data_IF_580505861618
#
_entry.id   IF_580505861618
#
_cell.length_a   1.000
_cell.length_b   1.000
_cell.length_c   1.000
_cell.angle_alpha   90.00
_cell.angle_beta   90.00
_cell.angle_gamma   90.00
#
_symmetry.space_group_name_H-M   'P 1'
#
loop_
_entity.id
_entity.type
_entity.pdbx_description
1 polymer ?
#
# COMPACT_ATOMS: atom_id res chain seq x y z
N UNK A 1 18.97 -12.45 8.81
CA UNK A 1 20.50 -11.78 8.30
C UNK A 1 20.54 -10.27 8.30
N UNK A 2 21.77 -9.51 8.96
CA UNK A 2 22.58 -8.17 8.57
C UNK A 2 22.22 -7.93 7.45
N UNK A 3 21.84 -6.30 7.86
CA UNK A 3 21.91 -5.60 6.23
C UNK A 3 22.85 -5.51 5.44
N UNK A 4 22.85 -5.93 4.08
CA UNK A 4 23.55 -5.77 3.17
C UNK A 4 23.82 -4.63 2.78
N UNK A 5 24.84 -4.09 2.69
CA UNK A 5 24.60 -2.47 2.88
C UNK A 5 25.43 -2.17 1.51
N UNK A 6 25.72 -3.02 0.31
CA UNK A 6 25.91 -3.45 -1.20
C UNK A 6 25.01 -3.31 -1.61
N UNK A 7 24.07 -3.79 -1.25
CA UNK A 7 22.57 -4.06 -2.30
C UNK A 7 21.62 -3.55 -1.37
N UNK A 8 21.65 -2.47 -0.40
CA UNK A 8 20.62 -1.35 0.23
C UNK A 8 20.18 -0.66 -0.62
N UNK A 9 19.06 -0.61 -0.67
CA UNK A 9 18.21 0.45 -1.40
C UNK A 9 16.66 0.47 -0.66
N UNK A 10 16.77 2.38 -0.91
CA UNK A 10 15.83 2.70 -0.23
C UNK A 10 14.65 3.47 -1.03
N UNK A 11 13.20 3.50 -0.93
CA UNK A 11 12.15 4.22 -1.21
C UNK A 11 11.20 4.40 -0.77
N UNK A 12 11.39 5.73 0.11
CA UNK A 12 10.01 6.06 0.80
C UNK A 12 10.30 5.83 2.20
N UNK A 13 9.15 5.02 2.52
CA UNK A 13 9.08 3.52 3.86
C UNK A 13 9.37 2.79 3.36
N UNK A 14 9.86 2.31 2.37
CA UNK A 14 10.48 0.70 1.99
C UNK A 14 11.90 1.10 2.17
N UNK A 15 12.56 -0.13 2.08
CA UNK A 15 13.87 -0.70 1.48
C UNK A 15 14.00 -2.35 1.36
N UNK A 16 15.18 -2.42 0.56
CA UNK A 16 15.37 -3.87 0.29
C UNK A 16 16.50 -3.92 0.08
N UNK A 17 17.22 -5.05 0.83
CA UNK A 17 18.82 -5.62 -0.11
C UNK A 17 18.24 -6.69 -0.54
N UNK A 18 19.83 -7.41 -0.45
CA UNK A 18 19.51 -8.86 -1.49
C UNK A 18 18.90 -10.08 -0.64
N UNK A 19 18.80 -10.18 0.74
CA UNK A 19 18.34 -10.93 1.43
C UNK A 19 16.57 -10.66 2.33
N UNK A 20 16.43 -9.22 2.43
CA UNK A 20 15.15 -8.88 3.31
C UNK A 20 14.90 -7.20 2.27
N UNK A 21 13.59 -7.64 2.47
CA UNK A 21 12.54 -6.81 2.45
C UNK A 21 12.02 -4.92 3.85
N UNK A 22 12.17 -3.68 3.96
CA UNK A 22 12.42 -3.26 4.95
C UNK A 22 10.54 -2.40 4.64
N UNK A 23 10.22 -2.13 5.66
CA UNK A 23 9.33 -0.70 6.00
C UNK A 23 9.56 -0.29 7.39
N UNK A 24 9.55 1.76 7.30
CA UNK A 24 9.93 1.96 8.29
C UNK A 24 10.84 2.01 9.29
N UNK A 25 12.41 0.99 8.57
CA UNK A 25 13.59 0.69 8.79
C UNK A 25 13.17 -0.52 9.41
N UNK A 26 11.85 -1.38 9.78
CA UNK A 26 11.99 -2.76 10.44
C UNK A 26 11.84 -3.58 9.52
N UNK A 27 12.94 -5.03 9.11
CA UNK A 27 12.93 -6.17 8.63
C UNK A 27 11.70 -6.49 8.40
N UNK A 28 10.64 -6.37 7.30
CA UNK A 28 9.34 -6.92 7.57
C UNK A 28 9.36 -8.64 6.41
N UNK A 29 10.22 -8.68 5.88
CA UNK A 29 9.93 -10.31 4.55
C UNK A 29 11.22 -10.40 4.00
N UNK A 30 11.94 -11.48 3.86
CA UNK A 30 12.69 -12.12 3.07
C UNK A 30 12.67 -11.88 1.26
N UNK A 31 14.06 -11.19 1.18
CA UNK A 31 14.09 -11.27 -0.42
C UNK A 31 14.30 -11.95 -1.53
N UNK A 32 13.83 -13.44 -1.03
CA UNK A 32 13.96 -14.42 -1.82
C UNK A 32 12.59 -15.47 -2.38
N UNK A 33 13.02 -16.88 -3.44
CA UNK A 33 11.93 -17.05 -3.25
C UNK A 33 10.70 -16.76 -4.19
N UNK A 34 9.78 -16.87 -3.87
CA UNK A 34 8.41 -16.17 -4.44
C UNK A 34 8.20 -14.63 -3.68
N UNK A 35 8.67 -14.46 -2.52
CA UNK A 35 9.03 -12.61 -2.09
C UNK A 35 10.24 -12.14 -3.03
N UNK A 36 10.90 -12.73 -4.02
CA UNK A 36 12.14 -12.03 -4.74
C UNK A 36 11.77 -10.83 -5.18
N UNK A 37 12.20 -9.66 -4.69
CA UNK A 37 11.61 -8.40 -5.53
C UNK A 37 12.39 -8.38 -6.72
N UNK A 38 11.65 -7.53 -7.99
CA UNK A 38 11.98 -7.47 -9.28
C UNK A 38 12.53 -5.84 -9.23
N UNK A 39 13.57 -5.40 -8.65
CA UNK A 39 14.39 -3.87 -9.04
C UNK A 39 13.65 -3.08 -10.05
N UNK A 40 13.92 -4.11 -10.83
CA UNK A 40 13.37 -3.54 -12.65
C UNK A 40 12.32 -2.98 -12.98
N UNK A 41 11.35 -3.57 -11.98
CA UNK A 41 9.94 -2.85 -12.41
C UNK A 41 9.11 -2.54 -10.83
N UNK A 42 9.84 -2.41 -10.00
CA UNK A 42 9.66 -2.10 -8.45
C UNK A 42 9.05 -0.38 -8.98
N UNK A 43 7.67 -0.24 -8.16
CA UNK A 43 7.42 0.84 -8.27
C UNK A 43 6.54 1.32 -7.14
N UNK A 44 6.33 2.70 -6.28
CA UNK A 44 5.43 3.12 -5.56
C UNK A 44 3.80 3.37 -6.21
N UNK A 45 3.14 3.05 -5.73
CA UNK A 45 1.19 3.77 -6.59
C UNK A 45 1.61 5.14 -5.66
N UNK A 46 1.72 5.96 -6.90
CA UNK A 46 1.78 7.61 -6.34
C UNK A 46 1.43 8.09 -5.64
N UNK A 47 2.03 9.01 -4.44
CA UNK A 47 1.15 9.01 -3.25
C UNK A 47 0.70 8.31 -2.54
N UNK A 48 0.95 7.12 -2.85
CA UNK A 48 0.69 6.19 -1.16
C UNK A 48 1.94 5.69 -0.83
N UNK A 49 2.42 5.63 0.76
CA UNK A 49 3.48 5.33 0.70
C UNK A 49 3.67 3.88 2.04
N UNK A 50 2.82 2.95 1.04
CA UNK A 50 2.14 1.73 2.08
C UNK A 50 2.30 0.77 1.17
N UNK A 51 2.25 1.29 -0.09
CA UNK A 51 2.09 -0.05 -1.43
C UNK A 51 3.16 0.10 -2.33
N UNK A 52 4.01 -1.13 -2.53
CA UNK A 52 5.13 -1.10 -3.58
C UNK A 52 4.20 -1.98 -4.79
N UNK A 53 5.14 -2.16 -5.87
CA UNK A 53 4.58 -3.03 -7.09
C UNK A 53 5.44 -3.93 -7.49
N UNK A 54 6.09 -4.65 -7.90
CA UNK A 54 6.73 -5.55 -9.25
C UNK A 54 6.14 -6.02 -10.13
N UNK A 55 6.70 -6.42 -11.28
CA UNK A 55 6.00 -7.22 -12.02
C UNK A 55 5.68 -8.66 -11.45
N UNK A 56 5.86 -8.94 -10.45
CA UNK A 56 5.20 -10.04 -10.13
C UNK A 56 4.71 -10.12 -9.24
N UNK A 57 4.75 -9.08 -7.79
CA UNK A 57 4.68 -8.85 -6.53
C UNK A 57 3.75 -8.03 -6.18
N UNK A 58 2.58 -7.43 -5.29
CA UNK A 58 1.96 -7.10 -4.70
C UNK A 58 2.78 -7.00 -3.02
N UNK A 59 3.22 -5.85 -2.61
CA UNK A 59 3.64 -5.21 -1.13
C UNK A 59 3.30 -4.47 -0.29
N UNK A 60 2.32 -4.52 0.78
CA UNK A 60 1.73 -4.02 1.43
C UNK A 60 2.69 -3.52 2.71
N UNK A 61 2.96 -2.66 3.44
CA UNK A 61 3.80 -2.18 4.82
C UNK A 61 4.60 -3.07 4.57
N UNK A 62 5.65 -3.43 3.36
CA UNK A 62 6.80 -4.53 3.88
C UNK A 62 6.51 -5.64 3.41
N UNK A 63 5.10 -6.13 3.40
CA UNK A 63 5.02 -7.90 3.71
C UNK A 63 3.96 -7.82 1.96
N UNK A 64 4.79 -8.80 1.01
CA UNK A 64 4.07 -9.64 0.27
C UNK A 64 2.81 -10.17 0.14
N UNK A 65 1.84 -9.73 -0.32
CA UNK A 65 0.11 -10.18 -0.26
C UNK A 65 -0.16 -11.05 -1.72
N UNK A 66 0.70 -11.16 -2.64
CA UNK A 66 0.58 -12.44 -3.85
C UNK A 66 1.61 -11.39 -4.84
N UNK A 67 0.34 -12.15 -6.12
CA UNK A 67 0.55 -11.98 -7.38
C UNK A 67 0.39 -10.01 -7.65
N UNK A 68 1.35 -9.67 -8.53
CA UNK A 68 0.64 -8.10 -8.85
C UNK A 68 -0.43 -8.40 -10.14
N UNK A 69 -0.57 -9.35 -10.33
CA UNK A 69 -1.34 -9.40 -11.71
C UNK A 69 -2.90 -9.01 -11.67
N UNK A 70 -2.63 -9.35 -10.30
CA UNK A 70 -4.57 -9.22 -9.31
C UNK A 70 -5.02 -8.02 -9.10
N UNK A 71 -3.93 -7.20 -8.81
CA UNK A 71 -4.36 -5.87 -8.46
C UNK A 71 -5.04 -4.43 -9.21
N UNK A 72 -5.96 -4.64 -8.73
CA UNK A 72 -6.88 -3.17 -9.21
C UNK A 72 -6.94 -1.96 -8.26
N UNK A 73 -6.41 -1.07 -8.50
CA UNK A 73 -6.70 0.19 -7.76
C UNK A 73 -8.07 0.51 -7.72
N UNK A 74 -8.81 0.15 -7.23
CA UNK A 74 -10.38 1.07 -7.03
C UNK A 74 -10.30 2.38 -6.86
N UNK A 75 -9.91 2.97 -6.10
CA UNK A 75 -9.90 4.59 -5.64
C UNK A 75 -8.99 5.11 -5.29
N UNK A 76 -8.67 6.50 -5.28
CA UNK A 76 -7.35 7.29 -4.44
C UNK A 76 -8.16 8.44 -4.13
N UNK A 77 -7.70 8.61 -3.10
CA UNK A 77 -8.07 10.24 -2.37
C UNK A 77 -7.47 10.89 -1.49
N UNK A 78 -6.67 12.16 -2.01
CA UNK A 78 -5.69 13.01 -1.73
C UNK A 78 -7.06 13.46 0.44
N UNK A 79 -5.43 13.36 0.70
CA UNK A 79 -5.80 13.98 2.31
C UNK A 79 -4.76 15.07 2.12
N UNK A 80 -4.92 16.61 2.50
CA UNK A 80 -3.61 17.57 2.48
C UNK A 80 -4.10 18.34 1.67
N UNK A 81 -3.21 19.83 2.08
CA UNK A 81 -3.16 20.79 1.20
C UNK A 81 -3.64 20.90 -0.09
N UNK A 82 -4.32 21.78 -1.03
CA UNK A 82 -5.02 21.92 -2.31
C UNK A 82 -3.39 21.72 -3.14
N UNK A 83 -3.30 21.30 -4.30
CA UNK A 83 -2.18 20.77 -5.24
C UNK A 83 -1.77 22.10 -6.02
N UNK A 84 -2.62 22.94 -5.77
CA UNK A 84 -2.59 24.18 -6.54
C UNK A 84 -1.55 25.24 -6.24
N UNK A 85 -1.54 25.07 -4.55
CA UNK A 85 -0.99 26.60 -3.43
C UNK A 85 0.25 26.15 -3.43
N UNK A 86 1.36 24.86 -3.45
CA UNK A 86 2.40 24.85 -3.15
C UNK A 86 3.64 23.96 -4.06
N UNK A 87 4.79 24.62 -4.08
CA UNK A 87 5.70 23.94 -4.95
C UNK A 87 6.52 22.81 -3.96
N UNK A 88 7.35 22.04 -4.66
CA UNK A 88 8.91 21.37 -4.65
C UNK A 88 8.67 20.21 -3.20
N UNK A 89 7.66 20.02 -2.57
CA UNK A 89 7.49 18.93 -1.74
C UNK A 89 7.11 17.44 -1.75
N UNK A 90 7.08 17.04 -2.94
CA UNK A 90 6.09 15.25 -3.08
C UNK A 90 5.94 14.52 -1.91
N UNK A 91 6.84 14.86 -1.10
CA UNK A 91 6.48 13.53 0.07
C UNK A 91 5.94 13.62 0.85
N UNK A 92 5.20 14.84 1.17
CA UNK A 92 3.99 15.02 2.18
C UNK A 92 2.63 15.13 1.67
N UNK A 93 2.42 14.55 0.73
CA UNK A 93 0.92 13.74 0.34
C UNK A 93 0.67 12.58 0.30
N UNK A 94 0.12 12.28 1.26
CA UNK A 94 0.06 11.19 1.63
C UNK A 94 -2.02 11.11 0.60
N UNK A 95 -1.94 9.91 -0.43
CA UNK A 95 -2.57 9.51 -0.75
C UNK A 95 -3.72 8.54 0.31
N UNK A 96 -4.61 8.52 0.52
CA UNK A 96 -5.48 6.77 1.01
C UNK A 96 -6.01 5.92 -0.58
N UNK A 97 -5.02 4.85 -0.62
CA UNK A 97 -5.22 4.17 -1.81
C UNK A 97 -6.43 2.88 -0.93
N UNK A 98 -7.12 2.36 -1.93
CA UNK A 98 -7.77 1.38 -1.73
C UNK A 98 -7.22 0.88 -3.11
N UNK A 99 -7.42 -0.22 -2.72
CA UNK A 99 -6.80 -2.01 -3.87
C UNK A 99 -7.57 -2.71 -3.58
N UNK A 100 -8.08 -3.89 -4.88
CA UNK A 100 -8.38 -5.05 -5.13
C UNK A 100 -6.89 -5.90 -5.10
N UNK A 101 -6.90 -7.02 -4.28
CA UNK A 101 -6.07 -7.94 -4.84
C UNK A 101 -6.86 -9.56 -4.66
N UNK A 102 -7.19 -10.04 -5.78
CA UNK A 102 -8.00 -11.27 -5.75
C UNK A 102 -9.56 -11.03 -5.39
N UNK A 103 -9.31 -11.75 -3.93
CA UNK A 103 -10.62 -11.31 -3.00
C UNK A 103 -10.05 -10.68 -1.93
N UNK A 104 -8.95 -9.87 -1.92
CA UNK A 104 -9.36 -9.07 -0.83
C UNK A 104 -9.31 -7.81 -0.65
N UNK A 105 -9.63 -7.18 -0.02
CA UNK A 105 -9.48 -5.37 -0.25
C UNK A 105 -8.79 -4.82 0.56
N UNK A 106 -7.93 -3.87 0.11
CA UNK A 106 -6.68 -3.12 1.65
C UNK A 106 -6.88 -1.55 0.93
N UNK A 107 -6.93 -0.91 2.32
CA UNK A 107 -6.76 0.56 2.50
C UNK A 107 -5.45 0.64 3.27
N UNK A 108 -5.09 1.35 2.33
CA UNK A 108 -3.48 1.93 3.17
C UNK A 108 -2.71 0.57 3.49
N UNK A 109 -2.90 -0.22 2.80
CA UNK A 109 -1.84 -1.54 3.06
C UNK A 109 -2.53 -2.45 4.44
N UNK A 110 -3.85 -2.21 4.64
CA UNK A 110 -4.52 -2.64 5.89
C UNK A 110 -5.67 -3.62 5.04
N UNK A 111 -6.09 -5.02 5.57
CA UNK A 111 -6.69 -5.65 4.54
C UNK A 111 -8.27 -5.32 5.53
N UNK A 112 -8.89 -5.25 4.74
CA UNK A 112 -10.82 -4.83 5.03
C UNK A 112 -11.30 -6.32 5.21
N UNK A 113 -11.86 -6.87 6.21
CA UNK A 113 -12.89 -7.88 6.01
C UNK A 113 -14.32 -7.06 5.07
N UNK A 114 -13.77 -7.70 3.77
CA UNK A 114 -14.86 -7.58 3.17
C UNK A 114 -15.47 -8.22 2.09
N UNK A 115 -16.33 -8.25 1.32
CA UNK A 115 -16.70 -9.33 -0.09
C UNK A 115 -16.12 -8.25 -1.01
N UNK A 116 -15.20 -8.80 -1.81
CA UNK A 116 -14.65 -8.08 -3.14
C UNK A 116 -15.45 -7.89 -4.23
N UNK A 117 -16.29 -9.13 -4.19
CA UNK A 117 -17.38 -9.08 -5.44
C UNK A 117 -18.31 -7.91 -5.09
N UNK A 118 -18.85 -7.76 -4.35
CA UNK A 118 -19.81 -7.48 -3.78
C UNK A 118 -19.56 -5.68 -3.18
N UNK A 119 -18.33 -5.69 -3.25
CA UNK A 119 -17.44 -3.79 -2.37
C UNK A 119 -18.04 -2.46 -3.27
N UNK A 120 -18.16 -1.60 -2.37
CA UNK A 120 -18.93 -0.78 -3.09
C UNK A 120 -18.60 0.58 -1.90
N UNK A 121 -18.39 1.70 -2.48
CA UNK A 121 -18.14 2.77 -1.22
C UNK A 121 -19.00 3.63 -1.25
N UNK A 122 -19.41 3.63 -0.25
CA UNK A 122 -20.61 4.70 0.14
C UNK A 122 -20.71 6.04 0.54
N UNK A 123 -19.26 6.00 1.43
CA UNK A 123 -18.88 7.45 1.88
C UNK A 123 -17.44 7.41 2.09
N UNK A 124 -16.15 8.43 1.82
CA UNK A 124 -15.02 7.95 1.90
C UNK A 124 -14.40 9.78 2.72
N UNK A 125 -14.34 9.47 4.12
CA UNK A 125 -13.70 10.75 4.34
C UNK A 125 -12.27 10.23 4.46
N UNK A 126 -10.86 11.25 3.70
CA UNK A 126 -10.02 10.64 3.42
C UNK A 126 -8.97 11.42 5.07
N UNK A 127 -8.33 10.37 5.64
CA UNK A 127 -7.69 9.97 6.63
C UNK A 127 -8.27 10.01 7.94
N UNK A 128 -9.99 9.24 7.73
CA UNK A 128 -10.73 9.74 8.99
C UNK A 128 -11.71 8.21 8.87
N UNK A 129 -12.42 8.35 7.92
CA UNK A 129 -13.41 7.01 7.45
C UNK A 129 -13.40 6.54 6.46
N UNK A 130 -13.59 5.10 5.84
CA UNK A 130 -14.73 4.84 5.27
C UNK A 130 -15.59 3.74 5.62
N UNK A 131 -16.78 4.73 4.60
CA UNK A 131 -18.15 3.59 4.96
C UNK A 131 -18.19 2.61 3.70
N UNK A 132 -18.09 1.45 3.43
CA UNK A 132 -18.22 0.89 2.26
C UNK A 132 -19.53 -0.47 2.63
N UNK A 133 -19.93 -1.21 1.63
CA UNK A 133 -21.31 -2.23 1.86
C UNK A 133 -20.67 -3.57 0.79
N UNK A 134 -21.24 -4.09 1.64
CA UNK A 134 -21.01 -5.57 0.65
C UNK A 134 -21.76 -6.53 0.65
N UNK A 135 -22.22 -7.72 0.22
CA UNK A 135 -23.59 -8.56 0.58
C UNK A 135 -23.44 -8.90 2.11
N UNK A 136 -22.59 -8.69 2.93
CA UNK A 136 -23.06 -9.04 4.87
C UNK A 136 -23.50 -6.96 5.31
N UNK A 137 -23.97 -6.46 4.15
CA UNK A 137 -24.37 -5.17 4.63
C UNK A 137 -23.69 -3.75 4.66
N UNK A 138 -23.91 -2.93 5.89
CA UNK A 138 -23.35 -1.38 5.58
C UNK A 138 -22.57 -1.68 6.71
N UNK A 139 -20.90 -1.26 6.47
CA UNK A 139 -19.75 -1.62 7.77
C UNK A 139 -18.83 0.05 7.56
N UNK A 140 -18.58 0.07 8.70
CA UNK A 140 -17.37 1.37 9.02
C UNK A 140 -16.44 1.26 9.20
N UNK A 141 -15.27 1.64 8.24
CA UNK A 141 -13.99 1.34 9.14
C UNK A 141 -13.14 2.73 8.77
N UNK A 142 -13.09 3.05 10.92
CA UNK A 142 -12.68 4.41 11.21
C UNK A 142 -10.81 3.90 10.88
N UNK A 143 -10.25 5.58 10.10
CA UNK A 143 -8.98 4.93 9.95
C UNK A 143 -8.05 6.34 10.23
N UNK A 144 -6.72 6.62 10.01
CA UNK A 144 -5.74 7.82 10.17
C UNK A 144 -5.82 8.66 11.29
N UNK A 145 -6.05 7.37 12.50
CA UNK A 145 -5.66 7.70 14.23
C UNK A 145 -4.08 7.38 14.29
N UNK A 146 -3.47 8.74 14.45
CA UNK A 146 -1.86 8.45 15.06
C UNK A 146 -1.35 7.84 16.15
N UNK A 147 -0.66 6.65 15.40
CA UNK A 147 -0.26 5.48 16.51
C UNK A 147 0.88 6.88 17.54
#
# INVERSE_FOLDING_TARGET
PTVDIASFQAMGRFAVDKYSLYFDGQRTESNSGASRVDLATLKAIEGNSTTLVDSKNLYLSGRRQGSSSNVTVLEKRWWGINPRLMSVNRNLYSNDLLIRSGQNIYLNGVHLTANADSFEIIRWIPHSLLVFRDNKGMHRYPFGQLS
#
